data_IF_386959017668
#
_entry.id   IF_386959017668
#
_cell.length_a   1.000
_cell.length_b   1.000
_cell.length_c   1.000
_cell.angle_alpha   90.00
_cell.angle_beta   90.00
_cell.angle_gamma   90.00
#
_symmetry.space_group_name_H-M   'P 1'
#
loop_
_entity.id
_entity.type
_entity.pdbx_description
1 polymer ?
#
# COMPACT_ATOMS: atom_id res chain seq x y z
N UNK A 1 -37.33 -19.70 2.08
CA UNK A 1 -36.31 -19.42 2.28
C UNK A 1 -35.33 -19.55 1.34
N UNK A 2 -34.98 -19.07 -0.13
CA UNK A 2 -34.04 -19.00 -0.48
C UNK A 2 -34.13 -17.34 -0.19
N UNK A 3 -34.98 -16.68 0.12
CA UNK A 3 -35.17 -15.23 -0.08
C UNK A 3 -34.64 -14.66 1.52
N UNK A 4 -35.15 -15.46 2.23
CA UNK A 4 -35.02 -14.89 3.82
C UNK A 4 -32.81 -15.62 3.87
N UNK A 5 -32.05 -16.85 2.95
CA UNK A 5 -30.98 -16.99 3.32
C UNK A 5 -29.92 -15.70 2.36
N UNK A 6 -30.55 -15.04 1.34
CA UNK A 6 -30.47 -13.56 0.47
C UNK A 6 -30.15 -12.46 1.24
N UNK A 7 -31.20 -12.27 2.05
CA UNK A 7 -31.30 -11.64 2.68
C UNK A 7 -30.39 -11.52 3.85
N UNK A 8 -30.04 -12.42 4.33
CA UNK A 8 -28.77 -12.56 5.33
C UNK A 8 -27.81 -12.96 4.92
N UNK A 9 -27.18 -13.18 3.74
CA UNK A 9 -26.21 -12.82 3.30
C UNK A 9 -25.44 -11.52 2.79
N UNK A 10 -26.73 -10.76 2.27
CA UNK A 10 -26.37 -9.32 1.99
C UNK A 10 -26.48 -8.66 3.40
N UNK A 11 -26.75 -8.88 4.54
CA UNK A 11 -26.65 -8.05 5.65
C UNK A 11 -25.16 -8.41 6.52
N UNK A 12 -24.63 -9.80 5.93
CA UNK A 12 -23.61 -10.15 6.82
C UNK A 12 -22.34 -9.74 5.35
N UNK A 13 -22.71 -9.20 4.60
CA UNK A 13 -21.78 -8.55 3.75
C UNK A 13 -21.78 -7.46 3.69
N UNK A 14 -22.56 -6.19 4.59
CA UNK A 14 -22.48 -5.16 4.96
C UNK A 14 -21.93 -4.68 5.96
N UNK A 15 -21.96 -5.92 6.71
CA UNK A 15 -21.51 -5.93 8.41
C UNK A 15 -20.18 -6.02 8.10
N UNK A 16 -19.68 -6.81 7.19
CA UNK A 16 -18.32 -7.29 7.15
C UNK A 16 -17.36 -5.70 6.24
N UNK A 17 -18.48 -5.56 4.83
CA UNK A 17 -17.94 -4.00 4.94
C UNK A 17 -17.73 -3.05 5.62
N UNK A 18 -18.63 -2.94 6.45
CA UNK A 18 -18.65 -1.61 7.29
C UNK A 18 -17.31 -2.32 8.27
N UNK A 19 -17.03 -3.47 8.86
CA UNK A 19 -16.03 -3.96 10.01
C UNK A 19 -14.54 -3.32 8.78
N UNK A 20 -14.53 -3.45 7.86
CA UNK A 20 -13.45 -3.79 7.02
C UNK A 20 -12.91 -1.95 7.05
N UNK A 21 -14.22 -1.11 6.48
CA UNK A 21 -13.96 -0.06 6.38
C UNK A 21 -13.27 0.69 8.10
N UNK A 22 -13.75 0.45 8.80
CA UNK A 22 -13.49 0.95 10.11
C UNK A 22 -12.34 0.55 10.02
N UNK A 23 -11.92 -0.73 9.98
CA UNK A 23 -10.57 -0.97 10.09
C UNK A 23 -9.30 -0.13 9.02
N UNK A 24 -9.71 0.11 7.95
CA UNK A 24 -9.06 0.84 7.47
C UNK A 24 -8.76 2.13 7.52
N UNK A 25 -10.19 2.53 8.10
CA UNK A 25 -9.76 4.33 8.57
C UNK A 25 -9.21 4.56 9.99
N UNK A 26 -8.97 3.45 10.83
CA UNK A 26 -8.00 3.32 11.85
C UNK A 26 -6.46 3.28 11.53
N UNK A 27 -6.39 2.35 10.46
CA UNK A 27 -5.36 2.05 9.78
C UNK A 27 -4.47 3.54 9.06
N UNK A 28 -5.87 4.02 8.04
CA UNK A 28 -5.04 5.31 7.88
C UNK A 28 -4.57 6.23 8.52
N UNK A 29 -5.28 6.44 10.00
CA UNK A 29 -4.53 7.50 10.92
C UNK A 29 -3.29 7.44 11.15
N UNK A 30 -3.35 5.92 11.53
CA UNK A 30 -2.08 5.29 12.40
C UNK A 30 -1.27 5.48 11.08
N UNK A 31 -1.21 5.45 9.89
CA UNK A 31 0.06 5.64 8.67
C UNK A 31 0.27 6.66 8.62
N UNK A 32 -0.74 8.22 8.67
CA UNK A 32 -0.56 9.40 8.85
C UNK A 32 0.27 9.65 9.51
N UNK A 33 -0.06 9.43 10.59
CA UNK A 33 0.74 9.39 12.02
C UNK A 33 2.12 9.18 12.29
N UNK A 34 2.29 7.76 11.38
CA UNK A 34 4.12 7.40 10.86
C UNK A 34 4.43 7.72 9.98
N UNK A 35 4.24 9.24 9.69
CA UNK A 35 4.73 9.90 8.14
C UNK A 35 6.37 10.34 8.69
N UNK A 36 7.38 9.81 7.82
CA UNK A 36 8.60 9.95 8.00
C UNK A 36 8.53 11.42 6.54
N UNK A 37 9.50 12.22 6.86
CA UNK A 37 10.04 12.96 5.77
C UNK A 37 11.83 12.97 5.58
N UNK A 38 11.72 12.60 4.22
CA UNK A 38 12.62 12.09 3.45
C UNK A 38 13.02 13.05 2.26
N UNK A 39 14.07 14.11 2.23
CA UNK A 39 14.42 15.09 1.13
C UNK A 39 13.31 15.87 1.29
N UNK A 40 12.33 16.06 1.74
CA UNK A 40 11.14 16.81 1.88
C UNK A 40 10.27 16.09 1.13
N UNK A 41 10.32 15.27 1.09
CA UNK A 41 8.87 14.09 0.82
C UNK A 41 8.48 13.35 2.17
N UNK A 42 6.93 13.35 1.53
CA UNK A 42 6.25 12.49 2.97
C UNK A 42 6.73 11.21 2.17
N UNK A 43 7.10 9.83 3.39
CA UNK A 43 7.15 8.30 3.35
C UNK A 43 6.17 7.71 4.42
N UNK A 44 5.60 6.78 3.84
CA UNK A 44 5.07 5.59 4.53
C UNK A 44 5.39 5.19 4.01
N UNK A 45 5.59 3.93 4.92
CA UNK A 45 6.56 2.33 4.82
C UNK A 45 5.89 1.69 6.04
N UNK A 46 5.04 1.44 5.93
CA UNK A 46 4.45 -0.14 6.87
C UNK A 46 3.58 -1.43 6.45
N UNK A 47 3.75 -2.10 7.20
CA UNK A 47 3.19 -3.31 6.73
C UNK A 47 1.83 -3.48 7.67
N UNK A 48 0.16 -3.62 6.44
CA UNK A 48 -0.38 -3.75 7.33
C UNK A 48 -1.22 -4.81 6.68
N UNK A 49 -2.18 -5.17 7.37
CA UNK A 49 -3.07 -6.42 7.28
C UNK A 49 -4.67 -6.09 6.73
N UNK A 50 -4.65 -5.59 5.37
CA UNK A 50 -5.36 -5.56 4.47
C UNK A 50 -5.56 -6.32 3.31
N UNK A 51 -6.58 -6.91 2.62
CA UNK A 51 -6.67 -7.22 1.42
C UNK A 51 -6.47 -6.20 0.38
N UNK A 52 -5.81 -6.54 -0.69
CA UNK A 52 -5.25 -5.52 -1.55
C UNK A 52 -5.60 -4.49 -2.07
N UNK A 53 -7.67 -5.00 -2.72
CA UNK A 53 -8.32 -3.86 -3.30
C UNK A 53 -8.45 -2.56 -1.78
N UNK A 54 -8.17 -3.20 -0.49
CA UNK A 54 -8.27 -2.07 0.09
C UNK A 54 -7.35 -1.39 0.52
N UNK A 55 -6.51 -2.18 0.42
CA UNK A 55 -4.89 -0.96 0.34
C UNK A 55 -4.69 -0.02 -0.68
N UNK A 56 -5.34 -0.68 -1.67
CA UNK A 56 -5.26 0.35 -3.05
C UNK A 56 -6.52 1.59 -3.21
N UNK A 57 -7.19 1.02 -2.29
CA UNK A 57 -8.20 2.16 -1.86
C UNK A 57 -7.57 3.34 -0.73
N UNK A 58 -7.22 2.41 0.47
CA UNK A 58 -6.08 3.22 1.06
C UNK A 58 -5.52 4.33 0.71
N UNK A 59 -4.72 3.65 -0.51
CA UNK A 59 -2.93 4.34 -1.21
C UNK A 59 -4.04 5.83 -1.74
N UNK A 60 -5.30 5.42 -2.33
CA UNK A 60 -5.40 6.47 -3.25
C UNK A 60 -6.59 7.45 -2.07
N UNK A 61 -7.00 7.07 -0.89
CA UNK A 61 -7.41 8.36 -0.02
C UNK A 61 -6.28 9.15 0.82
N UNK A 62 -5.41 8.67 1.28
CA UNK A 62 -4.27 9.04 1.83
C UNK A 62 -3.86 9.94 0.47
N UNK A 63 -3.48 9.47 -0.49
CA UNK A 63 -2.70 10.57 -1.57
C UNK A 63 -3.50 11.59 -1.97
N UNK A 64 -4.88 11.53 -1.68
CA UNK A 64 -6.10 12.42 -1.66
C UNK A 64 -5.73 13.65 -0.94
N UNK A 65 -5.81 13.32 0.36
CA UNK A 65 -5.03 14.29 1.45
C UNK A 65 -4.23 15.23 1.78
N UNK A 66 -2.92 14.37 1.18
CA UNK A 66 -1.35 14.51 1.51
C UNK A 66 -0.92 14.58 0.42
N UNK A 67 0.09 15.84 -0.12
CA UNK A 67 1.07 15.99 -0.86
C UNK A 67 1.89 15.87 -0.88
N UNK A 68 2.93 15.52 -1.97
CA UNK A 68 4.66 15.06 -1.57
C UNK A 68 4.52 13.67 -0.86
N UNK A 69 3.93 12.75 -1.00
CA UNK A 69 3.77 11.75 -0.68
C UNK A 69 4.05 10.35 -1.84
N UNK A 70 4.96 9.66 -0.79
CA UNK A 70 5.00 8.39 -1.16
C UNK A 70 5.07 7.56 -0.22
N UNK A 71 3.56 6.62 -0.43
CA UNK A 71 3.47 5.67 -0.12
C UNK A 71 3.45 3.76 -0.22
N UNK A 72 4.37 3.42 0.75
CA UNK A 72 4.53 2.08 0.68
C UNK A 72 4.07 0.93 1.72
N UNK A 73 2.92 0.46 1.35
CA UNK A 73 2.42 -0.92 1.54
C UNK A 73 2.87 -1.92 1.87
N UNK A 74 2.51 -3.09 2.98
CA UNK A 74 2.88 -3.95 2.23
C UNK A 74 2.24 -5.30 3.10
N UNK A 75 1.64 -6.34 2.40
CA UNK A 75 0.70 -6.84 2.67
C UNK A 75 1.02 -8.62 2.40
N UNK A 76 0.65 -9.14 3.60
CA UNK A 76 1.16 -10.44 3.59
C UNK A 76 0.25 -11.61 4.14
N UNK A 77 -0.42 -12.65 2.90
CA UNK A 77 -1.18 -13.19 2.95
C UNK A 77 -1.05 -14.75 2.13
N UNK A 78 -1.79 -15.72 2.91
CA UNK A 78 -1.69 -17.07 2.46
C UNK A 78 -0.14 -17.94 2.18
N UNK A 79 1.05 -17.48 2.57
CA UNK A 79 2.53 -17.37 2.49
C UNK A 79 3.15 -16.91 1.11
N UNK A 80 2.12 -15.41 0.62
CA UNK A 80 2.94 -14.68 -0.15
C UNK A 80 2.71 -13.59 0.52
N UNK A 81 3.58 -12.23 -0.23
CA UNK A 81 3.66 -11.31 -0.13
C UNK A 81 3.41 -10.34 -1.29
N UNK A 82 2.57 -8.92 -0.51
CA UNK A 82 2.54 -8.28 -1.65
C UNK A 82 2.84 -6.57 -1.55
N UNK A 83 3.82 -5.79 -1.90
CA UNK A 83 4.14 -4.17 -1.77
C UNK A 83 3.11 -3.29 -2.65
N UNK A 84 2.43 -2.46 -2.36
CA UNK A 84 1.94 -1.41 -3.23
C UNK A 84 2.40 -0.08 -2.83
N UNK A 85 2.87 0.49 -3.37
CA UNK A 85 3.42 1.79 -3.79
C UNK A 85 2.86 2.98 -4.77
N UNK A 86 2.70 4.28 -3.76
CA UNK A 86 1.90 5.26 -4.41
C UNK A 86 3.16 6.35 -4.05
N UNK A 87 2.87 6.66 -5.28
CA UNK A 87 3.47 8.02 -5.77
C UNK A 87 2.49 9.24 -6.40
N UNK A 88 2.73 10.45 -5.18
CA UNK A 88 1.95 11.92 -5.74
C UNK A 88 2.50 12.40 -7.17
N UNK A 89 1.54 12.66 -7.81
CA UNK A 89 1.95 13.15 -9.50
C UNK A 89 2.95 14.27 -9.27
N UNK A 90 2.58 14.96 -8.52
CA UNK A 90 3.80 16.27 -8.60
C UNK A 90 5.36 15.86 -8.17
N UNK A 91 5.61 14.59 -7.33
CA UNK A 91 6.81 14.29 -7.45
C UNK A 91 7.52 13.21 -8.75
N UNK A 92 5.76 12.46 -9.48
CA UNK A 92 6.41 11.56 -10.52
C UNK A 92 6.94 13.13 -11.69
N UNK A 93 6.58 14.14 -11.72
CA UNK A 93 6.66 14.70 -12.78
C UNK A 93 8.05 15.59 -12.38
N UNK A 94 8.09 16.16 -10.79
CA UNK A 94 9.28 17.12 -10.59
C UNK A 94 10.26 16.21 -10.18
N UNK A 95 10.36 15.06 -9.60
CA UNK A 95 11.27 13.95 -9.05
C UNK A 95 11.90 13.11 -9.83
N UNK A 96 11.12 13.16 -11.19
CA UNK A 96 11.02 11.41 -11.65
C UNK A 96 10.46 10.19 -11.03
N UNK A 97 10.33 10.20 -9.63
CA UNK A 97 10.25 9.43 -9.59
C UNK A 97 9.38 8.05 -9.88
N UNK A 98 9.35 6.83 -9.93
CA UNK A 98 8.21 5.74 -10.19
C UNK A 98 7.97 4.69 -9.65
N UNK A 99 6.89 4.42 -9.43
CA UNK A 99 6.34 3.40 -8.47
C UNK A 99 6.41 2.15 -8.91
N UNK A 100 6.09 2.05 -10.44
CA UNK A 100 6.73 0.57 -10.95
C UNK A 100 8.47 0.20 -10.56
N UNK A 101 8.86 1.32 -10.53
CA UNK A 101 10.79 0.95 -10.66
C UNK A 101 10.61 0.60 -8.77
N UNK A 102 10.20 1.58 -8.20
CA UNK A 102 9.76 1.32 -6.46
C UNK A 102 9.83 -0.13 -6.52
N UNK A 103 8.81 -0.88 -6.21
CA UNK A 103 8.46 -2.17 -6.46
C UNK A 103 9.05 -3.01 -6.98
N UNK A 104 9.53 -2.73 -8.05
CA UNK A 104 10.47 -3.73 -8.87
C UNK A 104 11.82 -4.24 -7.69
N UNK A 105 12.52 -2.66 -7.59
CA UNK A 105 13.16 -2.88 -6.50
C UNK A 105 12.88 -3.81 -5.02
N UNK A 106 11.86 -2.92 -4.86
CA UNK A 106 11.08 -3.31 -3.52
C UNK A 106 11.18 -5.42 -3.43
N UNK A 107 10.56 -5.24 -4.49
CA UNK A 107 10.28 -6.82 -4.89
C UNK A 107 10.81 -7.78 -4.90
N UNK A 108 12.29 -7.21 -4.79
CA UNK A 108 13.48 -8.58 -4.76
C UNK A 108 13.67 -9.00 -3.07
N UNK A 109 13.23 -8.18 -2.47
CA UNK A 109 13.29 -8.38 -0.69
C UNK A 109 12.17 -10.18 -0.44
N UNK A 110 11.15 -9.58 -1.36
CA UNK A 110 9.97 -10.42 -1.34
C UNK A 110 9.99 -11.43 -2.25
N UNK A 111 10.84 -11.93 -2.49
CA UNK A 111 11.03 -13.10 -3.99
C UNK A 111 9.99 -12.94 -4.94
N UNK A 112 9.63 -11.64 -5.57
CA UNK A 112 8.95 -11.23 -6.35
C UNK A 112 9.47 -10.79 -7.19
N UNK A 113 8.33 -9.80 -8.10
CA UNK A 113 8.38 -8.98 -9.33
C UNK A 113 6.87 -8.19 -9.44
N UNK A 114 7.27 -7.01 -9.95
CA UNK A 114 5.98 -5.97 -9.90
C UNK A 114 5.94 -5.06 -11.15
N UNK A 115 4.76 -4.48 -10.88
CA UNK A 115 4.91 -2.76 -11.75
C UNK A 115 4.00 -2.37 -11.79
N UNK A 116 4.16 -1.24 -12.76
CA UNK A 116 2.87 -0.26 -12.79
C UNK A 116 3.19 1.11 -13.33
N UNK A 117 1.98 2.16 -13.12
CA UNK A 117 2.05 3.12 -13.56
C UNK A 117 3.43 3.69 -12.35
N UNK A 118 3.26 4.75 -13.10
CA UNK A 118 4.44 5.73 -12.52
C UNK A 118 3.73 6.31 -11.06
N UNK A 119 2.60 6.64 -11.00
CA UNK A 119 1.85 6.99 -9.59
C UNK A 119 1.68 5.70 -8.95
N UNK A 120 0.84 3.94 -9.48
CA UNK A 120 0.87 3.73 -8.54
C UNK A 120 0.86 2.19 -9.11
N UNK A 121 2.02 1.59 -8.18
CA UNK A 121 2.07 0.08 -8.96
C UNK A 121 2.20 -1.05 -7.52
N UNK A 122 2.02 -2.29 -8.24
CA UNK A 122 2.48 -3.56 -7.32
C UNK A 122 3.18 -4.18 -7.44
N UNK A 123 3.85 -5.12 -6.58
CA UNK A 123 4.53 -6.08 -6.79
C UNK A 123 4.05 -7.23 -5.69
N UNK A 124 4.10 -8.84 -6.23
CA UNK A 124 4.01 -9.64 -5.58
C UNK A 124 5.01 -10.94 -5.20
N UNK A 125 5.25 -11.18 -4.33
CA UNK A 125 6.05 -12.54 -4.09
C UNK A 125 5.80 -13.58 -3.11
N UNK A 126 6.12 -14.07 -2.76
CA UNK A 126 6.55 -15.69 -2.25
C UNK A 126 7.05 -15.52 -0.79
N UNK A 127 7.50 -14.65 -0.41
CA UNK A 127 8.57 -14.53 0.67
C UNK A 127 8.19 -13.04 1.65
N UNK A 128 6.44 -13.19 2.27
CA UNK A 128 6.61 -12.63 3.20
C UNK A 128 7.60 -12.25 4.93
N UNK A 129 8.42 -12.85 5.04
CA UNK A 129 9.75 -12.42 5.87
C UNK A 129 10.68 -11.13 5.28
N UNK A 130 10.25 -11.10 3.74
CA UNK A 130 11.10 -9.86 3.19
C UNK A 130 10.59 -8.36 3.62
N UNK A 131 9.46 -8.94 3.94
CA UNK A 131 8.32 -7.53 3.95
C UNK A 131 9.23 -6.39 4.73
N UNK A 132 9.72 -6.77 5.92
CA UNK A 132 10.38 -5.56 6.79
C UNK A 132 11.47 -5.18 5.81
N UNK A 133 12.50 -6.12 5.69
CA UNK A 133 13.32 -5.29 4.48
C UNK A 133 12.99 -4.65 3.65
N UNK A 134 12.19 -4.99 2.69
CA UNK A 134 11.51 -3.58 1.79
C UNK A 134 11.14 -2.61 2.23
N UNK A 135 9.79 -2.43 3.78
CA UNK A 135 9.80 -1.18 4.15
C UNK A 135 10.91 -0.25 4.46
N UNK A 136 11.65 -1.05 4.53
CA UNK A 136 13.45 -0.28 5.42
C UNK A 136 14.07 -0.10 4.04
N UNK A 137 13.94 -0.45 3.31
CA UNK A 137 14.68 -0.45 1.69
C UNK A 137 13.44 0.67 1.13
N UNK A 138 12.42 0.54 1.44
CA UNK A 138 11.98 2.06 0.81
C UNK A 138 12.30 3.27 1.22
N UNK A 139 12.67 3.70 2.25
CA UNK A 139 13.47 5.00 2.86
C UNK A 139 14.64 4.92 2.18
N UNK A 140 15.40 4.01 1.82
CA UNK A 140 16.74 4.12 1.00
C UNK A 140 16.61 4.45 -0.09
N UNK A 141 15.36 3.73 -0.65
CA UNK A 141 14.85 3.82 -2.29
C UNK A 141 14.77 5.30 -2.53
N UNK A 142 13.91 6.08 -1.51
CA UNK A 142 13.56 7.01 -1.57
C UNK A 142 14.90 8.40 -1.51
N UNK A 143 15.87 7.72 -0.86
CA UNK A 143 16.97 8.93 -0.29
C UNK A 143 17.68 8.95 -1.69
N UNK A 144 18.48 7.97 -2.54
CA UNK A 144 18.83 7.38 -4.08
C UNK A 144 17.91 7.99 -4.57
N UNK A 145 16.67 8.18 -4.86
CA UNK A 145 16.17 8.37 -5.98
C UNK A 145 15.53 9.93 -6.16
N UNK A 146 16.22 10.82 -7.14
CA UNK A 146 16.56 12.09 -7.27
C UNK A 146 15.75 12.28 -8.66
#
# INVERSE_FOLDING_TARGET
>A
QVKQLQEQNQLLKKELESIMKEKAMGLKQGLIDSIQEVNGIKLIAQKVDLAPGLVKDLCFQIGAQLDNLVLVLGTAQDDKAMISCYVSKELVADRGLHAGEAVKQLGQYIDGSGGGQPFFATAGGKNPGGLTQAMSAAADWLNTAR
#
